data_IF_771931791285
#
_entry.id   IF_771931791285
#
_cell.length_a   1.000
_cell.length_b   1.000
_cell.length_c   1.000
_cell.angle_alpha   90.00
_cell.angle_beta   90.00
_cell.angle_gamma   90.00
#
_symmetry.space_group_name_H-M   'P 1'
#
loop_
_entity.id
_entity.type
_entity.pdbx_description
1 polymer ?
#
# COMPACT_ATOMS: atom_id res chain seq x y z
N UNK A 1 37.88 40.25 -24.56
CA UNK A 1 37.30 38.65 -23.30
C UNK A 1 36.47 38.11 -24.50
N UNK A 2 36.76 36.96 -24.62
CA UNK A 2 36.23 36.00 -25.37
C UNK A 2 35.26 35.05 -24.20
N UNK A 3 34.61 34.13 -25.17
CA UNK A 3 33.23 33.68 -24.24
C UNK A 3 33.20 32.59 -23.62
N UNK A 4 33.48 33.03 -22.08
CA UNK A 4 33.82 31.34 -21.30
C UNK A 4 32.36 30.74 -21.10
N UNK A 5 30.91 30.90 -21.19
CA UNK A 5 30.11 30.76 -21.65
C UNK A 5 29.30 29.49 -22.42
N UNK A 6 30.33 29.08 -23.48
CA UNK A 6 29.77 28.54 -24.40
C UNK A 6 30.19 26.61 -24.23
N UNK A 7 31.67 26.90 -23.39
CA UNK A 7 32.35 25.88 -22.80
C UNK A 7 31.23 24.74 -21.40
N UNK A 8 30.78 25.77 -20.83
CA UNK A 8 29.59 25.23 -19.59
C UNK A 8 28.25 24.43 -20.49
N UNK A 9 28.32 24.78 -21.20
CA UNK A 9 26.91 24.21 -22.05
C UNK A 9 27.53 22.77 -22.95
N UNK A 10 27.95 23.32 -23.76
CA UNK A 10 28.73 22.10 -24.61
C UNK A 10 29.45 20.47 -23.34
N UNK A 11 30.07 21.05 -22.29
CA UNK A 11 30.21 20.38 -21.43
C UNK A 11 29.10 19.80 -20.84
N UNK A 12 28.31 20.12 -20.44
CA UNK A 12 26.90 19.62 -20.01
C UNK A 12 25.74 18.72 -21.04
N UNK A 13 26.01 19.31 -22.38
CA UNK A 13 25.56 18.68 -23.21
C UNK A 13 26.10 16.95 -23.46
N UNK A 14 27.63 17.74 -23.61
CA UNK A 14 28.28 16.17 -23.76
C UNK A 14 27.94 15.24 -22.42
N UNK A 15 28.40 15.60 -21.00
CA UNK A 15 27.32 14.92 -20.12
C UNK A 15 26.28 13.98 -20.02
N UNK A 16 25.49 14.65 -20.78
CA UNK A 16 24.42 14.31 -20.96
C UNK A 16 24.34 13.19 -21.95
N UNK A 17 24.57 13.24 -23.37
CA UNK A 17 24.77 12.09 -24.20
C UNK A 17 25.87 11.00 -23.92
N UNK A 18 26.72 11.56 -22.60
CA UNK A 18 27.13 10.08 -22.39
C UNK A 18 26.78 9.31 -21.12
N UNK A 19 25.42 9.74 -20.89
CA UNK A 19 24.34 8.92 -19.93
C UNK A 19 23.72 8.69 -21.52
N UNK A 20 23.94 7.38 -22.00
CA UNK A 20 23.41 6.86 -22.50
C UNK A 20 21.92 6.67 -22.47
N UNK A 21 20.95 7.28 -23.59
CA UNK A 21 19.85 7.23 -23.37
C UNK A 21 18.52 5.94 -22.77
N UNK A 22 19.49 4.55 -22.46
CA UNK A 22 18.59 3.68 -21.99
C UNK A 22 18.88 3.97 -20.54
N UNK A 23 19.62 4.48 -19.66
CA UNK A 23 19.70 4.59 -18.55
C UNK A 23 18.87 5.32 -17.82
N UNK A 24 18.53 6.83 -18.80
CA UNK A 24 17.63 7.35 -18.39
C UNK A 24 16.24 6.93 -18.61
N UNK A 25 15.99 5.69 -19.49
CA UNK A 25 15.16 5.05 -19.72
C UNK A 25 14.84 3.98 -18.56
N UNK A 26 15.27 3.65 -18.13
CA UNK A 26 15.85 2.95 -16.73
C UNK A 26 15.27 3.50 -15.63
N UNK A 27 15.30 4.90 -15.59
CA UNK A 27 14.67 5.42 -14.20
C UNK A 27 13.51 6.05 -14.54
N UNK A 28 13.09 6.46 -15.79
CA UNK A 28 11.91 6.87 -16.34
C UNK A 28 10.88 5.97 -16.48
N UNK A 29 10.77 4.71 -16.60
CA UNK A 29 10.06 3.60 -16.59
C UNK A 29 8.85 3.00 -15.44
N UNK A 30 9.89 2.92 -14.76
CA UNK A 30 8.97 2.85 -13.36
C UNK A 30 7.84 3.88 -12.78
N UNK A 31 8.21 4.74 -13.37
CA UNK A 31 7.33 6.11 -13.09
C UNK A 31 6.36 6.31 -13.78
N UNK A 32 6.77 6.37 -15.32
CA UNK A 32 5.89 6.05 -16.72
C UNK A 32 4.56 4.61 -16.14
N UNK A 33 4.91 3.76 -15.73
CA UNK A 33 4.52 2.41 -15.69
C UNK A 33 3.63 2.68 -13.74
N UNK A 34 3.82 3.80 -12.90
CA UNK A 34 3.46 4.02 -12.12
C UNK A 34 1.86 4.84 -12.11
N UNK A 35 2.54 6.24 -13.13
CA UNK A 35 1.23 6.80 -13.66
C UNK A 35 0.20 6.26 -14.61
N UNK A 36 0.82 5.28 -15.44
CA UNK A 36 -0.65 4.50 -16.21
C UNK A 36 -0.98 3.83 -15.42
N UNK A 37 -0.23 2.85 -14.24
CA UNK A 37 -1.82 2.24 -13.05
C UNK A 37 -2.38 2.86 -12.17
N UNK A 38 -1.86 4.33 -11.87
CA UNK A 38 -2.57 5.32 -11.21
C UNK A 38 -3.87 5.59 -12.34
N UNK A 39 -3.45 5.72 -13.43
CA UNK A 39 -4.49 6.28 -13.96
C UNK A 39 -6.14 4.93 -14.62
N UNK A 40 -5.30 3.66 -14.31
CA UNK A 40 -6.09 2.98 -14.66
C UNK A 40 -6.86 1.98 -13.60
N UNK A 41 -6.48 2.60 -12.13
CA UNK A 41 -7.11 2.06 -10.95
C UNK A 41 -7.49 3.31 -9.87
N UNK A 42 -7.21 4.59 -10.38
CA UNK A 42 -8.05 5.75 -9.15
C UNK A 42 -8.49 6.55 -10.13
N UNK A 43 -9.88 6.57 -9.65
CA UNK A 43 -10.71 7.44 -10.57
C UNK A 43 -10.90 8.72 -10.50
N UNK A 44 -10.81 9.63 -8.96
CA UNK A 44 -11.23 10.62 -8.90
C UNK A 44 -9.83 11.34 -8.46
N UNK A 45 -10.27 12.67 -8.41
CA UNK A 45 -8.55 13.39 -7.80
C UNK A 45 -7.87 13.31 -6.23
N UNK A 46 -8.72 12.95 -5.65
CA UNK A 46 -8.17 12.67 -3.66
C UNK A 46 -7.31 11.24 -4.31
N UNK A 47 -8.08 10.41 -4.60
CA UNK A 47 -7.34 8.92 -4.60
C UNK A 47 -6.28 9.00 -5.64
N UNK A 48 -5.85 9.93 -6.34
CA UNK A 48 -5.18 9.80 -7.57
C UNK A 48 -4.12 10.79 -6.63
N UNK A 49 -4.21 11.80 -5.79
CA UNK A 49 -3.27 12.39 -5.06
C UNK A 49 -2.88 11.49 -4.17
N UNK A 50 -3.78 10.69 -2.94
CA UNK A 50 -3.01 9.75 -2.22
C UNK A 50 -1.99 8.31 -3.07
N UNK A 51 -2.57 7.95 -4.18
CA UNK A 51 -1.43 6.83 -4.74
C UNK A 51 -0.20 7.96 -4.81
N UNK A 52 -0.38 9.18 -5.32
CA UNK A 52 0.97 10.09 -5.73
C UNK A 52 1.75 9.91 -4.24
N UNK A 53 1.34 10.04 -3.43
CA UNK A 53 2.15 10.23 -1.69
C UNK A 53 2.32 8.99 -1.50
N UNK A 54 1.79 8.12 -1.63
CA UNK A 54 2.38 7.00 -1.21
C UNK A 54 3.24 6.43 -2.22
N UNK A 55 3.27 6.33 -3.46
CA UNK A 55 4.28 6.60 -4.52
C UNK A 55 5.70 6.99 -4.05
N UNK A 56 5.10 7.94 -3.96
CA UNK A 56 6.50 8.99 -3.41
C UNK A 56 7.11 8.47 -2.04
N UNK A 57 6.23 8.04 -1.28
CA UNK A 57 6.57 7.55 0.07
C UNK A 57 7.57 5.91 -0.02
N UNK A 58 6.80 5.41 -0.80
CA UNK A 58 8.01 3.91 -1.31
C UNK A 58 8.95 4.73 -1.96
N UNK A 59 9.43 5.73 -2.80
CA UNK A 59 9.84 5.84 -3.72
C UNK A 59 11.32 6.11 -3.12
N UNK A 60 10.63 6.97 -2.22
CA UNK A 60 11.74 7.96 -1.11
C UNK A 60 12.34 7.27 -0.43
N UNK A 61 11.46 6.66 0.62
CA UNK A 61 11.84 5.46 0.96
C UNK A 61 13.02 4.70 0.55
N UNK A 62 12.73 3.94 -0.58
CA UNK A 62 14.05 3.17 -1.09
C UNK A 62 15.00 3.91 -1.96
N UNK A 63 14.77 5.18 -2.01
CA UNK A 63 16.30 5.83 -2.36
C UNK A 63 16.70 6.26 -1.33
N UNK A 64 16.39 6.59 -0.05
CA UNK A 64 17.39 6.79 1.27
C UNK A 64 18.17 5.47 1.81
N UNK A 65 17.88 3.81 1.52
CA UNK A 65 17.84 2.84 1.53
C UNK A 65 18.83 2.64 0.47
N UNK A 66 18.72 2.15 -0.35
CA UNK A 66 19.50 1.83 -1.90
C UNK A 66 20.64 3.08 -2.73
N UNK A 67 19.86 4.37 -2.43
CA UNK A 67 20.76 5.47 -2.96
C UNK A 67 20.78 5.27 -4.59
N UNK A 68 19.88 4.67 -5.07
CA UNK A 68 19.72 4.21 -6.68
C UNK A 68 18.42 4.17 -7.22
N UNK A 69 18.03 5.30 -7.93
CA UNK A 69 16.55 5.94 -8.54
C UNK A 69 15.95 4.91 -9.21
N UNK A 70 16.68 4.00 -9.99
CA UNK A 70 16.13 3.30 -11.18
C UNK A 70 15.39 2.13 -10.04
N UNK A 71 16.31 1.71 -9.81
CA UNK A 71 16.38 0.37 -8.77
C UNK A 71 14.86 0.61 -7.96
N UNK A 72 15.00 1.99 -7.04
CA UNK A 72 14.08 2.33 -5.92
C UNK A 72 12.77 2.16 -7.07
N UNK A 73 12.59 3.09 -7.79
CA UNK A 73 11.42 3.06 -8.69
C UNK A 73 10.95 1.94 -8.94
N UNK A 74 11.56 0.82 -9.40
CA UNK A 74 11.10 -0.52 -9.87
C UNK A 74 10.89 -1.16 -8.63
N UNK A 75 11.59 -1.39 -7.92
CA UNK A 75 11.09 -1.60 -6.19
C UNK A 75 9.63 -1.41 -5.59
N UNK A 76 9.46 -0.19 -6.15
CA UNK A 76 7.80 1.06 -5.87
C UNK A 76 6.98 0.48 -6.66
N UNK A 77 7.60 0.35 -8.20
CA UNK A 77 6.53 -0.31 -8.86
C UNK A 77 5.98 -2.06 -8.48
N UNK A 78 6.69 -2.36 -8.01
CA UNK A 78 6.78 -4.13 -7.94
C UNK A 78 5.70 -3.87 -7.01
N UNK A 79 6.04 -3.52 -5.88
CA UNK A 79 5.29 -3.48 -4.13
C UNK A 79 3.38 -2.85 -4.75
N UNK A 80 3.57 -1.54 -5.45
CA UNK A 80 2.33 -1.13 -5.96
C UNK A 80 1.84 -2.15 -6.42
N UNK A 81 2.11 -2.88 -7.63
CA UNK A 81 1.57 -3.93 -8.72
C UNK A 81 0.76 -4.66 -7.32
N UNK A 82 1.80 -5.38 -7.10
CA UNK A 82 0.94 -6.55 -6.06
C UNK A 82 0.49 -6.23 -4.72
N UNK A 83 0.69 -5.05 -4.20
CA UNK A 83 -0.56 -4.40 -3.51
C UNK A 83 -2.16 -4.19 -4.48
N UNK A 84 -2.20 -3.59 -5.40
CA UNK A 84 -3.15 -3.10 -6.32
C UNK A 84 -3.60 -4.74 -7.06
N UNK A 85 -2.67 -5.59 -7.36
CA UNK A 85 -3.41 -7.73 -7.51
C UNK A 85 -4.21 -7.88 -6.26
N UNK A 86 -3.22 -8.14 -5.35
CA UNK A 86 -3.65 -8.90 -3.62
C UNK A 86 -5.29 -7.85 -3.54
N UNK A 87 -5.48 -6.67 -3.58
CA UNK A 87 -6.87 -5.82 -3.33
C UNK A 87 -7.51 -6.22 -4.62
N UNK A 88 -7.36 -6.02 -6.11
CA UNK A 88 -8.29 -6.75 -6.97
C UNK A 88 -8.95 -8.45 -6.57
N UNK A 89 -7.97 -9.30 -6.43
CA UNK A 89 -8.28 -10.97 -6.00
C UNK A 89 -9.33 -10.79 -4.42
N UNK A 90 -9.02 -9.68 -3.66
CA UNK A 90 -9.69 -9.61 -2.32
C UNK A 90 -11.26 -9.18 -3.21
N UNK A 91 -10.86 -8.11 -3.76
CA UNK A 91 -12.48 -7.78 -4.26
C UNK A 91 -13.43 -8.74 -5.37
N UNK A 92 -12.78 -9.20 -5.81
CA UNK A 92 -13.59 -10.75 -6.70
C UNK A 92 -13.85 -11.43 -5.90
N UNK A 93 -13.24 -11.63 -4.65
CA UNK A 93 -13.77 -12.86 -4.19
C UNK A 93 -15.02 -11.77 -2.92
N UNK A 94 -14.55 -11.33 -2.05
CA UNK A 94 -15.06 -10.80 -1.23
C UNK A 94 -15.94 -9.43 -1.17
N UNK A 95 -15.64 -9.48 -2.57
CA UNK A 95 -16.44 -7.50 -3.08
C UNK A 95 -16.14 -6.35 -2.21
N UNK A 96 -14.43 -6.59 -1.29
CA UNK A 96 -14.11 -5.28 -0.74
C UNK A 96 -12.46 -5.57 -1.09
N UNK A 97 -11.90 -4.13 -1.24
CA UNK A 97 -10.71 -3.84 -1.25
C UNK A 97 -9.94 -4.29 -0.27
N UNK A 98 -8.51 -4.19 -0.24
CA UNK A 98 -7.17 -4.80 0.59
C UNK A 98 -7.21 -3.74 1.01
N UNK A 99 -7.17 -3.51 2.41
CA UNK A 99 -6.95 -2.33 3.56
C UNK A 99 -6.01 -3.05 4.32
N UNK A 100 -5.22 -1.48 5.34
CA UNK A 100 -3.93 -2.41 5.52
C UNK A 100 -4.06 -3.32 6.71
N UNK A 101 -5.26 -3.07 7.32
CA UNK A 101 -5.41 -3.96 8.82
C UNK A 101 -5.17 -5.57 8.12
N UNK A 102 -5.35 -5.64 6.71
CA UNK A 102 -5.50 -7.10 6.12
C UNK A 102 -3.99 -7.60 6.34
N UNK A 103 -3.33 -6.96 5.84
CA UNK A 103 -1.82 -6.86 6.08
C UNK A 103 -1.31 -8.05 8.01
N UNK A 104 -2.12 -7.03 8.84
CA UNK A 104 -1.73 -7.12 10.00
C UNK A 104 -2.35 -8.49 10.43
N UNK A 105 -3.32 -9.29 9.45
CA UNK A 105 -4.38 -10.28 10.26
C UNK A 105 -3.36 -11.43 9.30
N UNK A 106 -3.04 -10.85 8.20
CA UNK A 106 -1.99 -12.20 7.22
C UNK A 106 -1.12 -12.98 8.14
N UNK A 107 -1.47 -14.15 8.88
CA UNK A 107 -0.67 -15.33 9.20
C UNK A 107 -0.07 -16.11 8.52
N UNK A 108 0.60 -17.21 8.74
CA UNK A 108 1.25 -18.25 7.98
C UNK A 108 0.43 -19.11 7.81
N UNK A 109 -0.76 -19.14 8.58
CA UNK A 109 -2.05 -20.30 8.68
C UNK A 109 -3.21 -20.05 7.09
N UNK A 110 -3.28 -18.41 7.12
CA UNK A 110 -3.97 -17.65 6.09
C UNK A 110 -3.33 -18.04 4.67
N UNK A 111 -2.06 -17.62 4.87
CA UNK A 111 -1.17 -17.60 3.20
C UNK A 111 -0.83 -19.18 2.97
N UNK A 112 -1.07 -20.22 3.74
CA UNK A 112 -0.78 -22.16 3.63
C UNK A 112 -2.36 -22.04 2.65
N UNK A 113 -3.29 -21.53 3.47
CA UNK A 113 -4.56 -21.86 3.08
C UNK A 113 -5.01 -21.02 1.25
N UNK A 114 -4.71 -19.94 1.21
CA UNK A 114 -4.64 -19.18 0.28
C UNK A 114 -3.85 -20.20 -0.87
N UNK A 115 -2.90 -20.39 -1.21
CA UNK A 115 -1.92 -21.33 -1.24
C UNK A 115 -2.68 -22.52 -1.94
N UNK A 116 -3.47 -23.36 -1.28
CA UNK A 116 -3.86 -24.43 -1.39
C UNK A 116 -5.53 -24.77 -1.99
N UNK A 117 -6.77 -23.20 -2.12
CA UNK A 117 -7.71 -23.34 -2.56
C UNK A 117 -7.43 -22.64 -3.57
N UNK A 118 -6.02 -21.82 -3.84
CA UNK A 118 -5.97 -21.30 -5.41
C UNK A 118 -4.73 -21.76 -5.85
N UNK A 119 -4.21 -22.98 -6.30
CA UNK A 119 -3.58 -23.79 -7.07
C UNK A 119 -2.71 -22.66 -7.74
N UNK A 120 -3.33 -21.95 -8.87
CA UNK A 120 -2.72 -20.98 -10.05
C UNK A 120 -2.01 -19.77 -9.16
N UNK A 121 -2.53 -19.62 -8.16
CA UNK A 121 -1.64 -18.02 -7.22
C UNK A 121 0.15 -19.12 -7.03
N UNK A 122 0.19 -19.96 -6.20
CA UNK A 122 1.59 -20.26 -6.20
C UNK A 122 2.59 -20.24 -7.99
N UNK A 123 2.10 -20.61 -8.78
CA UNK A 123 2.50 -20.34 -10.18
C UNK A 123 2.69 -18.98 -10.34
N UNK A 124 2.00 -17.91 -10.22
CA UNK A 124 2.02 -16.46 -10.25
C UNK A 124 2.83 -15.79 -9.47
N UNK A 125 3.19 -16.37 -8.17
CA UNK A 125 4.31 -16.18 -7.27
C UNK A 125 5.77 -16.21 -7.82
N UNK A 126 5.88 -17.62 -8.41
CA UNK A 126 6.97 -17.92 -9.06
C UNK A 126 7.32 -17.42 -10.29
N UNK A 127 6.61 -17.20 -11.26
CA UNK A 127 6.51 -16.61 -12.26
C UNK A 127 6.56 -15.12 -12.01
N UNK A 128 5.85 -14.63 -11.28
CA UNK A 128 6.54 -13.46 -10.85
C UNK A 128 8.06 -12.78 -10.60
N UNK A 129 8.36 -13.75 -9.75
CA UNK A 129 9.65 -13.78 -8.61
C UNK A 129 10.85 -14.20 -10.10
N UNK A 130 10.36 -15.14 -10.76
CA UNK A 130 11.58 -15.49 -11.82
C UNK A 130 11.73 -14.44 -12.58
N UNK A 131 11.02 -13.56 -13.13
CA UNK A 131 10.84 -12.17 -14.10
C UNK A 131 11.92 -11.24 -13.26
N UNK A 132 10.87 -10.85 -12.02
CA UNK A 132 11.04 -9.40 -11.26
C UNK A 132 12.75 -10.03 -10.57
N UNK A 133 13.49 -10.85 -9.73
CA UNK A 133 14.71 -10.50 -9.74
C UNK A 133 15.83 -10.83 -10.59
N UNK A 134 15.56 -10.89 -11.83
CA UNK A 134 16.73 -10.66 -12.78
C UNK A 134 16.64 -9.60 -12.84
N UNK A 135 15.68 -9.10 -13.42
CA UNK A 135 14.91 -7.46 -13.39
C UNK A 135 16.14 -6.71 -12.52
N UNK A 136 15.40 -7.02 -11.04
CA UNK A 136 16.18 -5.82 -9.98
C UNK A 136 17.86 -6.13 -10.08
N UNK A 137 18.37 -7.20 -10.24
CA UNK A 137 19.48 -7.56 -10.15
C UNK A 137 20.36 -6.39 -11.66
N UNK A 138 19.39 -6.95 -12.87
CA UNK A 138 20.25 -5.97 -14.08
C UNK A 138 20.05 -4.46 -13.24
N UNK A 139 19.04 -4.02 -13.39
CA UNK A 139 18.78 -2.51 -12.54
C UNK A 139 19.85 -2.09 -11.34
N UNK A 140 20.29 -2.88 -10.67
CA UNK A 140 21.46 -2.77 -9.77
C UNK A 140 22.66 -2.42 -10.33
N UNK A 141 22.80 -3.57 -11.67
CA UNK A 141 24.23 -2.71 -12.75
C UNK A 141 24.23 -1.74 -13.10
N UNK A 142 22.55 -1.35 -13.65
CA UNK A 142 23.43 -0.26 -15.05
C UNK A 142 22.45 0.73 -13.96
N UNK A 143 22.33 1.16 -12.56
CA UNK A 143 21.64 2.34 -12.33
C UNK A 143 22.92 2.85 -11.92
N UNK A 144 23.88 3.85 -12.63
CA UNK A 144 24.86 4.45 -12.18
C UNK A 144 24.94 5.65 -11.16
N UNK A 145 23.48 6.17 -10.93
CA UNK A 145 23.01 7.55 -10.15
C UNK A 145 23.01 6.86 -8.98
N UNK A 146 23.46 8.00 -8.18
CA UNK A 146 23.40 8.07 -6.47
C UNK A 146 22.77 9.19 -6.20
N UNK A 147 21.89 9.31 -5.23
CA UNK A 147 20.89 10.20 -4.58
C UNK A 147 21.43 10.68 -3.25
N UNK A 148 21.59 11.45 -2.82
CA UNK A 148 21.97 11.88 -1.25
C UNK A 148 20.48 11.72 -0.42
N UNK A 149 21.01 10.55 1.15
CA UNK A 149 19.86 10.21 1.83
C UNK A 149 18.94 11.38 2.13
N UNK A 150 19.62 12.54 2.68
CA UNK A 150 18.96 13.20 3.32
C UNK A 150 17.65 13.87 3.12
N UNK A 151 18.28 14.71 1.63
CA UNK A 151 16.93 14.97 0.91
C UNK A 151 15.88 13.84 0.59
N UNK A 152 16.37 12.75 0.18
CA UNK A 152 15.16 11.51 -0.09
C UNK A 152 14.50 11.40 0.93
N UNK A 153 15.22 10.86 2.44
CA UNK A 153 14.52 10.87 3.46
C UNK A 153 13.47 12.39 4.29
N UNK A 154 13.72 13.63 3.72
CA UNK A 154 12.86 14.68 4.25
C UNK A 154 12.25 14.54 3.28
N UNK A 155 11.87 14.17 1.74
CA UNK A 155 10.79 13.87 1.23
C UNK A 155 9.75 13.08 1.19
N UNK A 156 10.26 11.78 1.94
CA UNK A 156 9.64 10.64 2.46
C UNK A 156 8.91 11.37 3.13
N UNK A 157 9.66 11.86 4.60
CA UNK A 157 8.57 12.43 5.53
C UNK A 157 7.48 13.61 5.09
N UNK A 158 7.99 14.12 4.04
CA UNK A 158 6.85 15.72 3.54
C UNK A 158 5.74 14.68 2.87
N UNK A 159 5.99 13.86 2.21
CA UNK A 159 4.67 12.33 1.31
C UNK A 159 4.13 11.94 2.83
N UNK A 160 4.55 11.28 3.47
CA UNK A 160 4.07 11.12 4.63
C UNK A 160 3.53 12.04 5.62
N UNK A 161 3.96 13.19 5.96
CA UNK A 161 2.78 14.26 6.29
C UNK A 161 1.94 14.61 5.94
N UNK A 162 1.84 14.90 4.25
CA UNK A 162 0.48 15.25 2.82
C UNK A 162 -0.35 13.93 2.96
N UNK A 163 0.26 12.76 3.37
CA UNK A 163 -0.97 12.12 3.12
C UNK A 163 -1.65 11.79 4.61
N UNK A 164 -0.97 11.83 5.78
CA UNK A 164 -1.58 11.95 7.01
C UNK A 164 -2.76 13.13 6.68
N UNK A 165 -1.71 14.30 6.56
CA UNK A 165 -2.89 15.61 6.70
C UNK A 165 -4.13 15.47 5.90
N UNK A 166 -3.81 14.88 4.87
CA UNK A 166 -5.39 15.12 3.66
C UNK A 166 -6.17 13.37 4.11
N UNK A 167 -5.15 12.29 4.93
CA UNK A 167 -6.41 11.08 5.07
C UNK A 167 -7.41 11.53 6.65
N UNK A 168 -6.85 12.65 7.84
CA UNK A 168 -7.65 13.17 8.66
C UNK A 168 -8.40 14.46 7.91
N UNK A 169 -8.00 15.61 7.01
CA UNK A 169 -9.16 16.59 6.85
C UNK A 169 -10.21 16.07 6.09
N UNK A 170 -10.02 14.37 5.48
CA UNK A 170 -11.25 14.40 4.54
C UNK A 170 -10.81 12.97 4.72
N UNK A 171 -11.58 12.37 6.08
CA UNK A 171 -11.76 11.18 6.27
C UNK A 171 -13.06 10.30 5.13
N UNK A 172 -12.59 9.36 4.77
CA UNK A 172 -13.63 8.50 4.09
C UNK A 172 -14.90 8.04 4.96
N UNK A 173 -16.11 8.08 4.08
CA UNK A 173 -17.56 7.56 4.79
C UNK A 173 -16.84 5.91 4.56
N UNK A 174 -17.24 5.05 5.81
CA UNK A 174 -16.70 3.85 6.05
C UNK A 174 -17.28 2.97 5.02
N UNK A 175 -18.31 2.98 4.29
CA UNK A 175 -19.23 2.24 3.23
C UNK A 175 -18.20 2.39 1.89
N UNK A 176 -17.83 3.98 1.69
CA UNK A 176 -17.23 4.27 0.24
C UNK A 176 -15.95 3.50 0.11
N UNK A 177 -15.56 3.09 1.69
CA UNK A 177 -14.24 2.32 1.33
C UNK A 177 -13.84 0.91 1.16
N UNK A 178 -15.28 0.23 0.57
CA UNK A 178 -15.24 -1.15 0.40
C UNK A 178 -16.14 -1.01 -1.19
N UNK A 179 -16.77 -0.03 -1.53
CA UNK A 179 -17.32 -0.63 -3.17
C UNK A 179 -16.65 0.12 -3.98
N UNK A 180 -16.14 1.60 -3.57
CA UNK A 180 -15.45 1.68 -4.65
C UNK A 180 -14.04 1.69 -5.67
N UNK A 181 -13.82 2.35 -6.58
CA UNK A 181 -12.88 1.78 -7.25
C UNK A 181 -11.81 2.53 -6.33
N UNK A 182 -9.94 2.41 -6.79
CA UNK A 182 -9.36 3.30 -5.65
C UNK A 182 -8.87 1.81 -4.70
N UNK A 183 -7.49 1.40 -5.31
CA UNK A 183 -7.12 0.22 -4.63
C UNK A 183 -5.59 0.67 -3.61
N UNK A 184 -4.83 1.40 -4.20
CA UNK A 184 -3.50 1.68 -3.57
C UNK A 184 -3.85 2.91 -2.47
N UNK A 185 -4.84 3.67 -2.98
CA UNK A 185 -5.01 5.06 -2.47
C UNK A 185 -5.81 4.84 -1.11
N UNK A 186 -6.85 3.64 -0.89
CA UNK A 186 -7.38 3.27 0.18
C UNK A 186 -6.88 2.23 1.42
N UNK A 187 -5.96 1.82 0.51
CA UNK A 187 -4.99 1.01 1.70
C UNK A 187 -4.69 1.80 2.19
N UNK A 188 -3.55 2.61 1.64
CA UNK A 188 -2.88 3.98 2.29
C UNK A 188 -3.42 4.53 3.23
N UNK A 189 -4.40 5.10 2.82
CA UNK A 189 -5.53 6.12 4.19
C UNK A 189 -6.12 5.00 4.91
N UNK A 190 -5.71 3.90 4.81
CA UNK A 190 -6.30 2.99 6.29
C UNK A 190 -5.30 2.38 6.95
N UNK A 191 -4.07 2.41 6.65
CA UNK A 191 -2.57 2.43 6.69
C UNK A 191 -2.59 3.28 7.78
N UNK A 192 -2.98 5.01 7.46
CA UNK A 192 -2.86 6.20 8.41
C UNK A 192 -3.79 6.33 9.59
N UNK A 193 -4.96 5.92 9.53
CA UNK A 193 -5.74 5.28 10.28
C UNK A 193 -5.56 4.45 11.25
N UNK A 194 -5.52 3.22 10.65
CA UNK A 194 -4.50 2.22 11.56
C UNK A 194 -3.51 2.58 12.48
N UNK A 195 -2.51 2.68 11.49
CA UNK A 195 -1.86 3.55 12.90
C UNK A 195 -1.97 4.65 14.08
N UNK A 196 -2.87 5.46 13.44
CA UNK A 196 -3.45 6.02 14.16
C UNK A 196 -4.21 5.63 16.00
N UNK A 197 -4.74 4.48 15.06
CA UNK A 197 -5.51 4.40 16.18
C UNK A 197 -4.42 3.22 16.84
N UNK A 198 -3.69 2.53 16.38
CA UNK A 198 -2.71 1.84 16.97
C UNK A 198 -1.93 2.69 18.55
N UNK A 199 -1.58 3.71 17.53
CA UNK A 199 -0.91 4.75 18.41
C UNK A 199 -1.59 5.59 19.50
N UNK A 200 -3.04 5.62 19.73
CA UNK A 200 -3.92 6.22 20.63
C UNK A 200 -4.56 4.96 21.44
N UNK A 201 -4.75 3.86 20.61
CA UNK A 201 -5.80 2.79 21.98
C UNK A 201 -4.46 1.37 21.74
N UNK A 202 -3.54 1.49 21.40
CA UNK A 202 -2.83 0.03 21.47
C UNK A 202 -2.82 -0.87 20.29
N UNK A 203 -2.99 -2.08 20.46
CA UNK A 203 -3.14 -2.85 19.62
C UNK A 203 -4.45 -4.05 19.92
N UNK A 204 -5.76 -4.07 18.89
CA UNK A 204 -6.73 -4.20 19.30
C UNK A 204 -7.54 -4.64 21.00
N UNK A 205 -8.10 -3.36 20.86
CA UNK A 205 -9.57 -3.80 22.19
C UNK A 205 -8.83 -3.03 23.43
N UNK A 206 -8.22 -2.27 23.92
CA UNK A 206 -8.56 -1.46 24.28
C UNK A 206 -9.05 -0.31 24.54
N UNK A 207 -10.55 -0.36 23.93
CA UNK A 207 -11.42 0.31 24.52
C UNK A 207 -12.26 0.19 25.57
N UNK A 208 -11.50 1.10 26.84
CA UNK A 208 -12.39 0.48 28.23
C UNK A 208 -13.58 0.58 28.51
N UNK A 209 -13.72 1.78 27.57
CA UNK A 209 -15.44 2.18 27.40
C UNK A 209 -16.79 1.04 26.88
N UNK A 210 -15.84 0.55 25.83
CA UNK A 210 -16.76 -0.81 25.27
C UNK A 210 -16.58 -2.05 26.19
N UNK A 211 -15.65 -1.97 27.40
CA UNK A 211 -15.44 -3.36 28.55
C UNK A 211 -16.05 -2.84 29.27
N UNK A 212 -16.84 -1.47 29.46
CA UNK A 212 -17.64 -1.00 30.87
C UNK A 212 -19.00 -1.01 30.28
N UNK A 213 -19.05 -0.82 29.05
CA UNK A 213 -20.44 -0.90 28.20
C UNK A 213 -20.98 -2.37 28.78
N UNK A 214 -20.07 -3.07 28.57
CA UNK A 214 -20.19 -5.14 28.46
C UNK A 214 -20.18 -5.25 29.55
N UNK A 215 -19.71 -4.74 30.71
CA UNK A 215 -19.84 -5.16 32.35
C UNK A 215 -21.36 -5.00 32.37
N UNK A 216 -22.64 -6.01 32.50
CA UNK A 216 -23.50 -7.02 32.55
C UNK A 216 -24.25 -6.13 33.71
N UNK A 217 -24.51 -5.37 34.72
CA UNK A 217 -24.61 -5.55 36.15
C UNK A 217 -24.85 -6.89 36.59
N UNK A 218 -24.68 -7.81 37.54
CA UNK A 218 -24.67 -8.96 38.08
C UNK A 218 -26.10 -8.74 38.57
N UNK A 219 -27.60 -8.78 37.83
CA UNK A 219 -28.44 -8.95 38.65
C UNK A 219 -28.37 -10.09 39.40
N UNK A 220 -28.73 -10.19 40.54
CA UNK A 220 -28.74 -11.04 41.30
C UNK A 220 -29.51 -11.85 41.06
N UNK A 221 -29.40 -13.27 41.07
CA UNK A 221 -29.98 -14.16 40.49
C UNK A 221 -31.40 -14.49 40.17
N UNK A 222 -31.52 -14.38 38.77
CA UNK A 222 -33.00 -14.71 38.54
C UNK A 222 -33.12 -16.30 38.39
N UNK A 223 -33.65 -16.68 39.34
CA UNK A 223 -34.11 -18.20 39.91
C UNK A 223 -35.64 -18.10 39.06
N UNK A 224 -35.49 -18.39 37.95
CA UNK A 224 -36.29 -19.02 36.59
C UNK A 224 -37.25 -19.87 37.45
N UNK A 225 -38.47 -20.14 37.38
CA UNK A 225 -39.61 -21.07 38.38
C UNK A 225 -40.09 -21.81 37.39
N UNK A 226 -39.14 -22.05 36.43
CA UNK A 226 -39.41 -22.65 34.75
C UNK A 226 -38.33 -23.80 34.51
N UNK A 227 -39.00 -24.47 33.10
CA UNK A 227 -37.89 -24.60 32.70
C UNK A 227 -37.10 -24.21 32.01
N UNK A 228 -36.38 -24.25 31.79
CA UNK A 228 -34.93 -22.69 30.82
C UNK A 228 -35.21 -23.30 29.71
N UNK A 229 -35.42 -22.08 28.59
CA UNK A 229 -35.65 -22.12 27.07
C UNK A 229 -34.36 -22.73 26.93
N UNK A 230 -34.08 -23.00 25.42
CA UNK A 230 -33.10 -23.28 24.96
C UNK A 230 -32.89 -22.40 23.58
N UNK A 231 -31.62 -21.09 24.08
CA UNK A 231 -31.38 -20.75 23.24
C UNK A 231 -30.36 -20.62 22.22
N UNK A 232 -30.44 -20.69 20.90
CA UNK A 232 -29.95 -21.13 20.40
C UNK A 232 -29.62 -19.36 19.34
N UNK A 233 -28.12 -18.66 19.26
CA UNK A 233 -27.50 -17.59 19.22
C UNK A 233 -26.57 -17.97 17.99
N UNK A 234 -27.32 -17.61 16.44
CA UNK A 234 -26.64 -17.64 15.10
C UNK A 234 -26.23 -16.41 15.06
N UNK A 235 -24.57 -16.58 14.96
CA UNK A 235 -23.53 -15.50 14.61
C UNK A 235 -23.83 -15.38 13.00
N UNK A 236 -24.45 -14.77 12.18
CA UNK A 236 -23.97 -14.82 10.35
C UNK A 236 -22.94 -13.56 10.09
N UNK A 237 -22.15 -14.00 10.63
CA UNK A 237 -20.92 -12.81 9.90
C UNK A 237 -20.83 -12.82 8.23
N UNK A 238 -21.42 -13.18 7.64
CA UNK A 238 -21.12 -13.32 6.19
C UNK A 238 -22.47 -13.61 5.48
N UNK A 239 -23.68 -13.25 5.80
CA UNK A 239 -24.91 -13.48 4.31
C UNK A 239 -24.34 -12.89 3.31
N UNK A 240 -23.68 -13.82 1.91
CA UNK A 240 -23.85 -13.14 0.69
C UNK A 240 -25.31 -13.91 0.53
N UNK A 241 -25.75 -12.58 -0.43
CA UNK A 241 -26.79 -13.29 -1.41
C UNK A 241 -26.29 -13.92 -3.15
N UNK A 242 -26.41 -15.09 -2.81
CA UNK A 242 -25.79 -15.81 -3.81
C UNK A 242 -26.92 -15.47 -5.02
N UNK A 243 -27.04 -14.99 -5.69
CA UNK A 243 -27.57 -14.37 -6.75
C UNK A 243 -26.99 -15.14 -8.01
#
# INVERSE_FOLDING_TARGET
>A
PAPQQNSSVAALAGGLAAIGVWRLMAVAAPHLGALILMLRTETDFGSRLCFLLTWGILNFLFITLLRRPALSGALSLTLVVVLVLLSRFKHDVVQMTANFVDLMVIDRDTAAFLLTIFPNLRWSIIGAGLVTLPLMYALWWLDPFRIRRLPAAAACLACTAALSGYAFAWPDEAWRGYYDDGYLSKFARSGVTAVSDFVAYGFMESDPSASDQLKIPTVDACHPAGRRPNIIMIHDESSFDIR
#
